data_IF_351451671718
#
_entry.id   IF_351451671718
#
_cell.length_a   1.000
_cell.length_b   1.000
_cell.length_c   1.000
_cell.angle_alpha   90.00
_cell.angle_beta   90.00
_cell.angle_gamma   90.00
#
_symmetry.space_group_name_H-M   'P 1'
#
loop_
_entity.id
_entity.type
_entity.pdbx_description
1 polymer ?
#
# COMPACT_ATOMS: atom_id res chain seq x y z
N UNK A 1 -7.11 15.49 14.92
CA UNK A 1 -7.63 14.36 15.51
C UNK A 1 -6.76 13.75 15.23
N UNK A 2 -6.42 12.77 16.13
CA UNK A 2 -5.77 11.46 15.95
C UNK A 2 -6.63 10.68 15.79
N UNK A 3 -7.07 9.95 14.39
CA UNK A 3 -7.64 8.76 14.00
C UNK A 3 -6.77 7.87 14.42
N UNK A 4 -7.38 7.22 15.61
CA UNK A 4 -7.30 6.05 16.29
C UNK A 4 -7.96 5.18 15.48
N UNK A 5 -7.55 4.19 14.48
CA UNK A 5 -8.36 3.19 14.28
C UNK A 5 -7.61 1.77 15.79
N UNK A 6 -8.42 2.21 16.83
CA UNK A 6 -8.46 0.93 17.82
C UNK A 6 -8.42 -0.14 17.23
N UNK A 7 -8.14 -0.99 16.89
CA UNK A 7 -8.33 -2.67 16.46
C UNK A 7 -8.36 -2.88 17.65
N UNK A 8 -8.96 -3.81 18.36
CA UNK A 8 -8.83 -4.23 19.31
C UNK A 8 -7.84 -5.11 19.02
N UNK A 9 -6.78 -5.48 20.29
CA UNK A 9 -6.20 -6.06 20.55
C UNK A 9 -6.17 -7.36 19.63
N UNK A 10 -7.52 -8.22 19.60
CA UNK A 10 -7.55 -9.49 19.38
C UNK A 10 -7.30 -9.61 17.73
N UNK A 11 -8.21 -8.12 17.52
CA UNK A 11 -8.36 -7.92 15.95
C UNK A 11 -6.68 -7.74 15.11
N UNK A 12 -5.95 -7.02 15.96
CA UNK A 12 -4.52 -6.59 15.37
C UNK A 12 -3.82 -7.75 15.09
N UNK A 13 -3.65 -8.82 16.94
CA UNK A 13 -2.99 -10.30 16.28
C UNK A 13 -3.68 -10.99 15.22
N UNK A 14 -4.41 -10.77 14.98
CA UNK A 14 -5.25 -11.68 13.87
C UNK A 14 -4.76 -10.74 12.27
N UNK A 15 -4.56 -9.56 12.19
CA UNK A 15 -4.01 -8.81 10.63
C UNK A 15 -2.52 -9.06 10.88
N UNK A 16 -2.24 -9.23 12.05
CA UNK A 16 -0.43 -9.43 11.77
C UNK A 16 -0.18 -10.98 11.20
N UNK A 17 -1.14 -12.08 12.40
CA UNK A 17 -0.70 -13.33 11.80
C UNK A 17 -0.93 -13.41 10.34
N UNK A 18 -2.10 -12.99 9.57
CA UNK A 18 -2.60 -13.26 8.16
C UNK A 18 -1.28 -12.33 7.50
N UNK A 19 -0.78 -11.24 7.77
CA UNK A 19 0.20 -11.01 6.98
C UNK A 19 2.04 -11.04 7.28
N UNK A 20 1.96 -12.34 8.26
CA UNK A 20 3.21 -12.87 8.71
C UNK A 20 3.01 -13.61 7.66
N UNK A 21 1.67 -14.90 7.67
CA UNK A 21 1.47 -15.75 6.46
C UNK A 21 1.60 -15.40 5.20
N UNK A 22 1.68 -14.23 4.54
CA UNK A 22 0.96 -13.72 3.13
C UNK A 22 2.87 -13.34 3.24
N UNK A 23 3.41 -13.05 4.19
CA UNK A 23 5.12 -12.82 3.87
C UNK A 23 5.92 -13.70 3.71
N UNK A 24 5.75 -15.27 4.47
CA UNK A 24 6.38 -16.33 4.35
C UNK A 24 5.87 -17.16 3.17
N UNK A 25 4.32 -17.04 3.05
CA UNK A 25 4.52 -17.52 1.32
C UNK A 25 4.97 -16.98 -0.03
N UNK A 26 5.38 -15.46 0.45
CA UNK A 26 5.84 -14.49 -0.68
C UNK A 26 7.97 -15.51 -0.86
N UNK A 27 7.98 -15.16 0.75
CA UNK A 27 9.37 -15.75 0.64
C UNK A 27 9.66 -17.44 0.24
N UNK A 28 9.08 -17.87 0.56
CA UNK A 28 8.49 -19.55 -0.07
C UNK A 28 8.58 -19.49 -1.61
N UNK A 29 7.89 -18.66 -2.05
CA UNK A 29 7.28 -18.76 -3.78
C UNK A 29 8.96 -17.84 -4.35
N UNK A 30 9.54 -16.94 -3.76
CA UNK A 30 10.66 -16.73 -4.31
C UNK A 30 11.62 -17.52 -4.39
N UNK A 31 11.74 -18.17 -3.47
CA UNK A 31 13.29 -19.36 -2.98
C UNK A 31 12.81 -20.25 -4.27
N UNK A 32 11.68 -20.60 -4.31
CA UNK A 32 11.53 -21.93 -5.30
C UNK A 32 11.64 -21.46 -6.78
N UNK A 33 11.14 -19.94 -7.17
CA UNK A 33 11.67 -19.28 -8.25
C UNK A 33 13.39 -19.35 -8.44
N UNK A 34 14.24 -18.26 -7.30
CA UNK A 34 15.69 -18.94 -7.31
C UNK A 34 16.15 -19.84 -7.68
N UNK A 35 15.68 -21.27 -7.26
CA UNK A 35 16.44 -22.45 -7.35
C UNK A 35 15.71 -22.89 -8.78
N UNK A 36 14.99 -22.49 -9.64
CA UNK A 36 14.38 -23.09 -10.32
C UNK A 36 14.93 -22.46 -11.89
N UNK A 37 15.05 -21.32 -11.46
CA UNK A 37 15.59 -20.27 -12.59
C UNK A 37 16.49 -19.41 -12.26
N UNK A 38 18.21 -20.03 -13.01
CA UNK A 38 19.09 -18.52 -13.07
C UNK A 38 18.48 -16.98 -13.30
N UNK A 39 18.15 -16.50 -12.36
CA UNK A 39 17.92 -15.18 -12.26
C UNK A 39 18.62 -13.85 -12.68
N UNK A 40 18.49 -13.53 -13.57
CA UNK A 40 19.85 -12.31 -14.20
C UNK A 40 19.10 -11.23 -13.71
N UNK A 41 20.38 -10.37 -12.93
CA UNK A 41 20.02 -9.16 -12.09
C UNK A 41 19.44 -8.24 -13.19
N UNK A 42 19.79 -8.45 -14.76
CA UNK A 42 19.56 -7.32 -15.42
C UNK A 42 18.20 -7.85 -15.55
N UNK A 43 17.31 -8.64 -15.31
CA UNK A 43 16.08 -9.22 -15.78
C UNK A 43 15.62 -8.24 -14.67
N UNK A 44 15.84 -8.46 -13.12
CA UNK A 44 15.19 -7.90 -11.88
C UNK A 44 15.21 -6.37 -11.80
N UNK A 45 15.51 -5.87 -13.44
CA UNK A 45 16.01 -4.28 -13.04
C UNK A 45 14.89 -3.29 -13.85
N UNK A 46 14.48 -4.38 -14.45
CA UNK A 46 12.85 -3.90 -15.29
C UNK A 46 11.65 -3.74 -14.45
N UNK A 47 11.89 -4.79 -13.39
CA UNK A 47 11.06 -5.03 -12.46
C UNK A 47 10.75 -4.57 -11.56
N UNK A 48 12.34 -4.17 -10.77
CA UNK A 48 12.35 -3.37 -9.83
C UNK A 48 11.69 -1.63 -10.35
N UNK A 49 12.04 -1.51 -11.30
CA UNK A 49 11.36 0.47 -12.07
C UNK A 49 9.86 0.37 -12.05
N UNK A 50 9.54 -0.88 -12.60
CA UNK A 50 8.19 -0.66 -12.92
C UNK A 50 7.11 -0.73 -11.14
N UNK A 51 8.23 -1.26 -10.33
CA UNK A 51 7.40 -1.09 -8.62
C UNK A 51 7.84 0.05 -8.39
N UNK A 52 9.15 0.49 -8.60
CA UNK A 52 9.64 1.94 -8.64
C UNK A 52 8.27 3.20 -8.50
N UNK A 53 7.64 2.80 -9.68
CA UNK A 53 6.40 4.17 -10.51
C UNK A 53 5.17 4.19 -9.28
N UNK A 54 5.09 2.79 -9.24
CA UNK A 54 3.74 2.12 -8.25
C UNK A 54 3.84 2.67 -7.17
N UNK A 55 5.20 2.64 -6.21
CA UNK A 55 5.22 3.35 -4.91
C UNK A 55 5.92 5.17 -5.12
N UNK A 56 6.29 5.61 -5.92
CA UNK A 56 6.04 6.68 -6.82
C UNK A 56 4.53 6.84 -6.71
N UNK A 57 3.76 6.22 -7.44
CA UNK A 57 2.23 7.06 -6.90
C UNK A 57 1.63 7.19 -5.64
N UNK A 58 2.03 5.93 -5.03
CA UNK A 58 1.82 5.89 -3.63
C UNK A 58 2.40 7.05 -2.34
N UNK A 59 3.61 7.15 -2.51
CA UNK A 59 4.59 8.05 -1.89
C UNK A 59 3.94 9.71 -1.84
N UNK A 60 2.99 9.88 -2.92
CA UNK A 60 2.99 11.29 -3.52
C UNK A 60 1.74 11.69 -2.95
N UNK A 61 2.06 13.33 -1.85
CA UNK A 61 0.98 13.29 -0.84
C UNK A 61 -0.43 13.23 -1.43
N UNK A 62 -1.55 12.92 -0.44
CA UNK A 62 -3.07 13.02 -0.87
C UNK A 62 -2.92 11.45 -1.43
N UNK A 63 -2.18 11.21 -2.22
CA UNK A 63 -2.76 10.30 -3.07
C UNK A 63 -3.25 8.65 -2.24
N UNK A 64 -2.60 8.39 -1.07
CA UNK A 64 -2.78 7.17 -0.30
C UNK A 64 -3.73 7.65 0.69
N UNK A 65 -4.42 8.62 1.42
CA UNK A 65 -5.43 9.64 1.81
C UNK A 65 -6.44 9.62 1.06
N UNK A 66 -6.47 9.90 -0.40
CA UNK A 66 -7.65 9.60 -1.60
C UNK A 66 -7.69 8.05 -1.86
N UNK A 67 -6.93 7.54 -1.89
CA UNK A 67 -7.45 6.26 -2.22
C UNK A 67 -7.81 4.79 -1.37
N UNK A 68 -7.74 5.26 -0.08
CA UNK A 68 -7.78 4.88 1.57
C UNK A 68 -9.51 5.49 1.55
N UNK A 69 -9.76 6.51 1.47
CA UNK A 69 -10.89 7.08 1.57
C UNK A 69 -12.33 6.45 0.84
N UNK A 70 -11.47 6.64 -0.74
CA UNK A 70 -12.40 6.26 -1.32
C UNK A 70 -12.53 4.49 -1.21
N UNK A 71 -11.77 3.82 -0.63
CA UNK A 71 -11.82 2.17 -0.07
C UNK A 71 -12.97 1.92 0.70
N UNK A 72 -12.80 2.92 1.62
CA UNK A 72 -13.94 3.14 2.82
C UNK A 72 -15.16 3.22 2.39
N UNK A 73 -15.15 4.05 1.40
CA UNK A 73 -16.67 4.80 0.68
C UNK A 73 -17.34 4.35 -0.29
N UNK A 74 -16.88 3.21 -1.01
CA UNK A 74 -17.03 2.44 -2.03
C UNK A 74 -17.23 3.69 -3.25
N UNK A 75 -18.39 4.97 -3.11
CA UNK A 75 -18.42 6.09 -3.93
C UNK A 75 -18.63 6.79 -3.11
N UNK A 76 -18.10 7.94 -3.63
CA UNK A 76 -17.76 9.58 -3.48
C UNK A 76 -18.21 10.82 -4.00
N UNK A 77 -18.76 11.52 -3.97
CA UNK A 77 -18.33 12.88 -4.64
C UNK A 77 -17.08 13.75 -4.49
N UNK A 78 -16.96 14.84 -5.33
CA UNK A 78 -15.47 15.74 -5.16
C UNK A 78 -15.34 16.79 -3.64
N UNK A 79 -16.95 16.99 -3.48
CA UNK A 79 -17.16 17.79 -2.61
C UNK A 79 -16.70 16.96 -1.25
N UNK A 80 -17.68 15.85 -0.86
CA UNK A 80 -17.29 15.31 0.19
C UNK A 80 -16.00 14.58 0.52
N UNK A 81 -15.10 13.97 -1.03
CA UNK A 81 -13.82 13.78 -0.62
C UNK A 81 -13.42 14.88 -0.11
N UNK A 82 -12.96 16.17 -1.06
CA UNK A 82 -12.39 17.72 -0.35
C UNK A 82 -12.58 17.72 1.17
N UNK A 83 -13.91 17.67 1.72
CA UNK A 83 -14.08 17.92 2.94
C UNK A 83 -13.82 16.80 4.00
N UNK A 84 -13.91 15.83 3.87
CA UNK A 84 -12.88 15.03 3.90
C UNK A 84 -11.85 14.76 4.37
N UNK A 85 -10.88 15.03 3.33
CA UNK A 85 -9.15 15.29 3.47
C UNK A 85 -9.17 16.67 3.68
N UNK A 86 -9.83 17.64 4.25
CA UNK A 86 -9.40 18.84 4.30
C UNK A 86 -8.31 19.64 3.24
N UNK A 87 -8.09 19.03 1.65
CA UNK A 87 -7.38 19.68 0.67
C UNK A 87 -8.24 20.44 0.20
N UNK A 88 -7.34 21.73 -0.39
CA UNK A 88 -8.27 22.51 -1.25
C UNK A 88 -8.20 22.22 -2.86
N UNK A 89 -9.10 22.70 -3.28
CA UNK A 89 -10.10 21.99 -4.89
C UNK A 89 -8.71 21.93 -5.92
N UNK A 90 -8.03 22.92 -5.88
CA UNK A 90 -7.05 23.14 -7.21
C UNK A 90 -6.19 21.61 -6.85
N UNK A 91 -5.33 21.47 -5.71
CA UNK A 91 -4.73 19.79 -5.55
C UNK A 91 -5.55 18.53 -5.61
N UNK A 92 -6.55 18.83 -5.04
CA UNK A 92 -7.21 17.42 -5.25
C UNK A 92 -8.07 17.36 -7.02
N UNK A 93 -8.29 18.23 -7.28
CA UNK A 93 -8.42 18.21 -8.84
C UNK A 93 -7.05 17.59 -9.78
N UNK A 94 -6.23 17.99 -9.34
CA UNK A 94 -4.88 17.60 -9.81
C UNK A 94 -4.56 16.16 -9.49
N UNK A 95 -4.50 15.59 -8.33
CA UNK A 95 -4.50 14.54 -7.88
C UNK A 95 -5.28 13.54 -8.33
N UNK A 96 -6.83 13.81 -8.71
CA UNK A 96 -7.84 12.86 -9.07
C UNK A 96 -7.85 12.78 -10.23
N UNK A 97 -7.25 13.78 -11.35
CA UNK A 97 -7.19 13.77 -12.87
C UNK A 97 -5.86 12.39 -12.39
N UNK A 98 -4.96 12.94 -11.76
CA UNK A 98 -3.56 11.87 -11.91
C UNK A 98 -4.42 10.26 -11.82
N UNK A 99 -4.73 9.99 -10.53
CA UNK A 99 -5.16 8.63 -10.29
C UNK A 99 -6.49 8.20 -10.99
N UNK A 100 -7.44 8.89 -11.84
CA UNK A 100 -7.76 8.42 -13.04
C UNK A 100 -7.04 8.22 -14.44
N UNK A 101 -5.86 8.98 -14.38
CA UNK A 101 -5.12 8.45 -15.76
C UNK A 101 -4.35 7.61 -15.66
N UNK A 102 -4.14 7.15 -14.28
CA UNK A 102 -3.30 5.97 -13.70
C UNK A 102 -3.95 4.66 -13.65
N UNK A 103 -5.81 5.01 -13.76
CA UNK A 103 -6.34 3.93 -13.89
C UNK A 103 -6.71 3.03 -12.24
N UNK A 104 -6.25 4.19 -11.30
CA UNK A 104 -6.47 3.28 -9.94
C UNK A 104 -8.07 3.99 -9.59
N UNK A 105 -8.54 5.27 -10.08
CA UNK A 105 -9.65 5.70 -9.62
C UNK A 105 -10.79 5.69 -11.13
N UNK A 106 -12.19 5.29 -11.16
CA UNK A 106 -13.10 5.81 -12.05
C UNK A 106 -13.91 6.71 -11.84
N UNK A 107 -14.25 7.54 -13.00
CA UNK A 107 -15.32 8.69 -12.43
C UNK A 107 -16.86 8.11 -13.23
N UNK A 108 -17.48 8.28 -12.11
CA UNK A 108 -18.64 8.12 -12.97
C UNK A 108 -19.41 9.29 -13.08
N UNK A 109 -20.35 9.63 -14.33
CA UNK A 109 -21.39 10.76 -14.18
C UNK A 109 -22.53 10.12 -14.25
N UNK A 110 -23.50 10.56 -13.11
CA UNK A 110 -24.94 10.04 -12.98
C UNK A 110 -25.71 10.99 -13.76
N UNK A 111 -26.61 10.65 -15.05
CA UNK A 111 -27.32 11.43 -16.05
C UNK A 111 -28.50 11.09 -14.84
N UNK A 112 -29.21 12.88 -15.11
CA UNK A 112 -29.98 13.07 -13.80
C UNK A 112 -29.86 14.52 -13.65
N UNK A 113 -31.03 15.17 -13.42
CA UNK A 113 -31.24 16.57 -12.70
C UNK A 113 -31.06 16.27 -11.03
N UNK A 114 -29.85 17.01 -11.06
CA UNK A 114 -28.89 17.55 -11.22
C UNK A 114 -27.95 16.48 -11.64
N UNK A 115 -26.74 16.52 -12.10
CA UNK A 115 -25.97 16.16 -13.23
C UNK A 115 -25.07 15.88 -11.44
N UNK A 116 -24.51 14.23 -11.64
CA UNK A 116 -23.92 13.63 -10.32
C UNK A 116 -22.31 13.13 -11.07
N UNK A 117 -21.37 13.33 -10.02
CA UNK A 117 -20.05 12.69 -10.61
C UNK A 117 -19.55 12.05 -9.05
N UNK A 118 -19.43 10.81 -9.26
CA UNK A 118 -18.60 9.94 -8.10
C UNK A 118 -17.47 9.57 -8.95
N UNK A 119 -16.73 8.78 -7.44
CA UNK A 119 -15.25 8.62 -7.77
C UNK A 119 -15.74 7.24 -6.67
N UNK A 120 -14.50 6.31 -7.54
CA UNK A 120 -14.50 5.10 -7.00
C UNK A 120 -13.54 4.15 -7.39
N UNK A 121 -12.74 3.48 -6.50
CA UNK A 121 -11.42 2.55 -7.04
C UNK A 121 -11.87 1.72 -8.33
N UNK A 122 -11.14 1.52 -9.05
CA UNK A 122 -11.19 0.52 -9.80
C UNK A 122 -10.49 -0.96 -9.36
N UNK A 123 -10.46 -2.62 -9.55
CA UNK A 123 -9.91 -3.15 -9.07
C UNK A 123 -8.55 -3.15 -9.61
N UNK A 124 -7.83 -2.53 -9.85
CA UNK A 124 -6.08 -1.80 -9.90
C UNK A 124 -6.26 -1.38 -8.49
N UNK A 125 -7.21 0.06 -8.46
CA UNK A 125 -7.07 1.53 -7.13
C UNK A 125 -7.06 0.55 -6.07
N UNK A 126 -8.23 -0.79 -5.86
CA UNK A 126 -8.65 -1.25 -4.74
C UNK A 126 -7.09 -2.61 -4.32
N UNK A 127 -6.59 -3.23 -5.46
CA UNK A 127 -5.29 -3.79 -5.07
C UNK A 127 -4.42 -2.94 -4.61
N UNK A 128 -3.75 -2.01 -5.22
CA UNK A 128 -3.06 -1.10 -4.37
C UNK A 128 -3.13 -0.18 -3.20
N UNK A 129 -4.42 -0.65 -2.88
CA UNK A 129 -4.53 -0.18 -1.35
C UNK A 129 -4.37 -1.67 -0.67
N UNK A 130 -4.98 -2.42 -1.08
CA UNK A 130 -4.37 -3.90 -0.30
C UNK A 130 -3.35 -4.29 -0.12
N UNK A 131 -2.75 -3.87 -0.87
CA UNK A 131 -0.80 -4.40 -0.83
C UNK A 131 -0.54 -2.88 -0.22
N UNK A 132 -0.80 -1.74 0.05
CA UNK A 132 -0.25 -0.61 0.82
C UNK A 132 -0.67 -1.33 2.46
N UNK A 133 -2.01 -1.69 2.43
CA UNK A 133 -2.02 -1.68 3.91
C UNK A 133 -1.42 -2.62 4.77
N UNK A 134 -0.80 -3.62 4.60
CA UNK A 134 0.38 -4.18 5.00
C UNK A 134 2.40 -3.26 5.60
N UNK A 135 1.96 -2.47 4.50
CA UNK A 135 3.09 -1.70 4.45
C UNK A 135 2.73 -0.41 5.63
N UNK A 136 1.82 -0.15 5.42
CA UNK A 136 1.27 1.02 6.54
C UNK A 136 1.15 0.60 8.11
N UNK A 137 1.09 -0.74 8.28
CA UNK A 137 0.84 -2.03 9.24
C UNK A 137 2.36 -1.87 10.42
N UNK A 138 3.01 -2.19 9.15
CA UNK A 138 4.53 -2.47 9.63
C UNK A 138 5.06 -1.53 10.04
N UNK A 139 4.61 -0.59 9.04
CA UNK A 139 5.60 1.20 9.56
C UNK A 139 5.35 1.69 10.96
N UNK A 140 3.90 1.00 11.57
CA UNK A 140 3.58 1.51 12.56
C UNK A 140 3.63 0.89 13.63
N UNK A 141 3.92 -0.69 13.61
CA UNK A 141 4.56 -1.31 14.27
C UNK A 141 5.84 -0.98 15.09
N UNK A 142 6.79 -0.84 13.74
CA UNK A 142 8.26 -0.40 14.07
C UNK A 142 8.38 1.38 14.61
N UNK A 143 7.50 1.69 13.99
CA UNK A 143 7.30 3.13 14.60
C UNK A 143 6.98 3.50 16.31
N UNK A 144 6.73 2.61 16.85
CA UNK A 144 7.14 2.26 18.19
C UNK A 144 7.97 1.75 18.88
N UNK A 145 9.00 2.07 18.54
CA UNK A 145 9.91 1.74 19.46
C UNK A 145 10.03 0.25 20.64
N UNK A 146 10.17 -0.82 19.46
CA UNK A 146 11.20 -1.78 20.05
C UNK A 146 12.32 -2.14 19.61
N UNK A 147 13.59 -2.64 19.78
CA UNK A 147 14.57 -3.15 19.37
C UNK A 147 14.15 -4.06 18.55
N UNK A 148 13.88 -4.18 16.85
CA UNK A 148 13.80 -5.47 16.63
C UNK A 148 14.54 -6.63 16.54
N UNK A 149 13.82 -7.98 16.87
CA UNK A 149 14.68 -8.79 16.74
C UNK A 149 15.47 -9.13 15.15
N UNK A 150 16.82 -8.34 15.82
CA UNK A 150 17.94 -8.71 15.09
C UNK A 150 18.60 -10.03 14.94
N UNK A 151 18.51 -10.55 13.64
CA UNK A 151 18.68 -11.78 13.08
C UNK A 151 20.00 -12.03 13.75
N UNK A 152 19.93 -13.37 14.58
CA UNK A 152 21.33 -14.03 14.89
C UNK A 152 22.27 -14.20 13.65
N UNK A 153 23.13 -13.44 14.02
CA UNK A 153 24.21 -13.50 12.91
C UNK A 153 24.79 -14.29 13.51
N UNK A 154 25.07 -15.65 12.66
CA UNK A 154 26.10 -16.89 13.27
C UNK A 154 27.56 -16.41 13.43
N UNK A 155 27.71 -16.17 14.76
CA UNK A 155 28.80 -16.32 15.14
C UNK A 155 29.73 -17.94 15.33
N UNK A 156 29.81 -19.18 14.04
CA UNK A 156 30.57 -19.72 14.36
C UNK A 156 31.49 -19.86 13.13
N UNK A 157 32.75 -18.99 13.03
CA UNK A 157 33.83 -19.25 11.95
C UNK A 157 35.36 -18.21 12.74
N UNK A 158 35.73 -18.75 13.78
CA UNK A 158 36.79 -18.18 14.45
C UNK A 158 37.28 -19.30 16.00
N UNK A 159 37.36 -20.99 15.10
CA UNK A 159 38.72 -21.24 16.05
C UNK A 159 38.51 -22.40 15.18
N UNK A 160 39.97 -22.54 14.10
CA UNK A 160 40.36 -23.32 13.89
C UNK A 160 41.97 -22.87 12.86
N UNK A 161 42.70 -22.16 13.77
CA UNK A 161 44.01 -22.18 13.44
C UNK A 161 44.93 -21.52 14.49
N UNK A 162 45.37 -22.78 15.46
CA UNK A 162 46.68 -22.73 16.04
C UNK A 162 46.89 -24.23 16.05
#
# INVERSE_FOLDING_TARGET
MKGQFALGEELRKLVEARIDHTLKGIEETLQCIMEEQEIRLEDLREDVQSLGESFSLLSQKWNLEILYTLFLKDEINFSQLKKILGVNSRTLSDKMKNLVSCGCVDRRVKTGPPLRVGYLLTVRGRELVLLALPLLYYSRAHAVGEPGHGGSRREDDAKAKT
#
